data_IF_456857361035
#
_entry.id   IF_456857361035
#
_cell.length_a   1.000
_cell.length_b   1.000
_cell.length_c   1.000
_cell.angle_alpha   90.00
_cell.angle_beta   90.00
_cell.angle_gamma   90.00
#
_symmetry.space_group_name_H-M   'P 1'
#
loop_
_entity.id
_entity.type
_entity.pdbx_description
1 polymer ?
#
# COMPACT_ATOMS: atom_id res chain seq x y z
N UNK A 1 -10.48 26.57 16.04
CA UNK A 1 -10.79 25.65 14.91
C UNK A 1 -10.59 23.77 15.32
N UNK A 2 -11.01 23.16 15.12
CA UNK A 2 -10.53 21.73 15.73
C UNK A 2 -9.80 21.41 14.67
N UNK A 3 -8.87 20.69 15.23
CA UNK A 3 -7.73 19.96 14.34
C UNK A 3 -8.60 18.96 13.52
N UNK A 4 -8.30 18.57 12.18
CA UNK A 4 -8.71 17.85 11.01
C UNK A 4 -7.84 16.46 12.02
N UNK A 5 -8.56 15.19 12.37
CA UNK A 5 -8.38 14.33 12.68
C UNK A 5 -7.73 13.11 11.64
N UNK A 6 -6.73 12.99 12.53
CA UNK A 6 -5.71 11.89 11.01
C UNK A 6 -6.17 10.47 11.49
N UNK A 7 -6.18 10.29 10.30
CA UNK A 7 -7.11 8.37 9.75
C UNK A 7 -5.35 7.87 8.77
N UNK A 8 -4.75 6.88 9.23
CA UNK A 8 -4.17 6.13 8.70
C UNK A 8 -4.37 5.16 8.51
N UNK A 9 -4.26 4.20 6.66
CA UNK A 9 -4.79 3.21 6.04
C UNK A 9 -3.20 2.64 5.81
N UNK A 10 -3.52 1.37 6.61
CA UNK A 10 -2.12 0.91 5.86
C UNK A 10 -2.32 -0.73 5.23
N UNK A 11 -1.69 -0.74 3.79
CA UNK A 11 -1.52 -1.88 2.93
C UNK A 11 -0.99 -3.12 3.49
N UNK A 12 -1.93 -4.13 4.32
CA UNK A 12 -0.76 -5.00 4.69
C UNK A 12 -0.04 -6.12 4.12
N UNK A 13 -0.16 -6.37 2.48
CA UNK A 13 0.57 -6.96 1.71
C UNK A 13 1.79 -6.31 1.92
N UNK A 14 1.60 -4.89 1.20
CA UNK A 14 2.85 -4.25 0.75
C UNK A 14 3.81 -4.19 1.91
N UNK A 15 3.43 -4.16 3.43
CA UNK A 15 4.36 -3.97 4.61
C UNK A 15 4.47 -5.22 4.84
N UNK A 16 3.77 -6.01 4.77
CA UNK A 16 4.15 -8.19 5.60
C UNK A 16 5.46 -8.15 4.03
N UNK A 17 5.17 -8.08 2.97
CA UNK A 17 6.23 -8.49 1.96
C UNK A 17 7.43 -7.48 2.23
N UNK A 18 7.41 -6.20 2.36
CA UNK A 18 8.69 -5.15 2.84
C UNK A 18 9.20 -5.89 3.57
N UNK A 19 8.58 -6.33 5.17
CA UNK A 19 9.48 -6.98 6.29
C UNK A 19 10.07 -8.32 6.05
N UNK A 20 9.36 -9.26 5.01
CA UNK A 20 10.00 -10.54 4.57
C UNK A 20 11.20 -10.08 4.33
N UNK A 21 11.03 -9.32 2.57
CA UNK A 21 12.22 -9.08 2.31
C UNK A 21 13.47 -8.12 3.02
N UNK A 22 13.13 -7.65 3.66
CA UNK A 22 14.12 -6.72 4.66
C UNK A 22 14.96 -8.00 4.97
N UNK A 23 14.52 -8.72 5.99
CA UNK A 23 15.43 -10.02 6.57
C UNK A 23 15.89 -11.05 5.91
N UNK A 24 15.28 -11.23 4.39
CA UNK A 24 15.76 -12.30 3.65
C UNK A 24 16.82 -13.00 3.94
N UNK A 25 17.69 -12.35 3.92
CA UNK A 25 19.55 -12.12 4.46
C UNK A 25 19.83 -13.14 5.39
N UNK A 26 19.16 -12.65 6.14
CA UNK A 26 19.38 -12.95 7.99
C UNK A 26 17.94 -13.29 8.78
N UNK A 27 17.39 -14.32 8.22
CA UNK A 27 15.94 -14.85 8.98
C UNK A 27 15.76 -14.86 10.29
N UNK A 28 14.65 -14.19 11.12
CA UNK A 28 14.54 -14.38 12.35
C UNK A 28 13.74 -15.04 12.79
N UNK A 29 14.26 -16.49 13.00
CA UNK A 29 13.80 -17.60 13.52
C UNK A 29 13.94 -17.96 14.77
N UNK A 30 12.16 -17.47 15.44
CA UNK A 30 12.17 -18.01 16.51
C UNK A 30 13.06 -19.74 17.39
N UNK A 31 12.50 -19.49 18.55
CA UNK A 31 12.65 -21.04 19.23
C UNK A 31 12.19 -21.94 19.05
N UNK A 32 11.12 -22.03 18.14
CA UNK A 32 10.09 -23.15 17.79
C UNK A 32 10.08 -23.22 16.09
N UNK A 33 11.47 -22.64 15.79
CA UNK A 33 11.68 -22.95 14.01
C UNK A 33 11.26 -22.24 13.33
N UNK A 34 10.23 -21.25 13.72
CA UNK A 34 9.18 -20.39 12.98
C UNK A 34 9.74 -19.16 12.50
N UNK A 35 10.05 -18.84 11.26
CA UNK A 35 10.60 -17.40 10.73
C UNK A 35 9.31 -16.62 11.01
N UNK A 36 9.91 -15.83 11.58
CA UNK A 36 9.06 -14.59 12.69
C UNK A 36 9.46 -13.11 11.58
N UNK A 37 10.08 -13.33 10.44
CA UNK A 37 10.99 -11.98 10.00
C UNK A 37 9.60 -11.11 9.05
N UNK A 38 8.58 -11.43 8.25
CA UNK A 38 7.56 -10.96 8.29
C UNK A 38 7.06 -10.04 9.46
N UNK A 39 6.52 -10.89 10.84
CA UNK A 39 5.45 -10.26 11.23
C UNK A 39 6.38 -8.92 11.83
N UNK A 40 7.85 -9.71 12.39
CA UNK A 40 8.73 -8.17 13.07
C UNK A 40 8.73 -7.01 12.40
N UNK A 41 8.83 -7.09 10.76
CA UNK A 41 9.33 -6.18 9.82
C UNK A 41 7.75 -5.01 9.62
N UNK A 42 6.60 -5.99 9.74
CA UNK A 42 5.53 -5.22 9.49
C UNK A 42 5.36 -4.64 10.93
N UNK A 43 5.38 -5.31 12.22
CA UNK A 43 5.10 -4.36 13.81
C UNK A 43 6.09 -3.70 13.99
N UNK A 44 7.26 -3.60 13.13
CA UNK A 44 8.40 -2.32 13.25
C UNK A 44 7.74 -1.21 12.56
N UNK A 45 7.15 -1.36 11.68
CA UNK A 45 6.45 -0.20 10.63
C UNK A 45 5.28 0.27 11.27
N UNK A 46 4.60 -0.32 11.75
CA UNK A 46 3.43 0.11 12.16
C UNK A 46 3.22 0.71 13.73
N UNK A 47 4.42 0.53 14.89
CA UNK A 47 4.82 0.87 15.61
C UNK A 47 5.77 2.35 15.38
N UNK A 48 6.53 1.96 14.60
CA UNK A 48 6.83 3.79 13.80
C UNK A 48 6.11 4.69 13.79
N UNK A 49 4.93 4.03 12.85
CA UNK A 49 3.75 4.98 12.78
C UNK A 49 2.71 5.52 13.58
N UNK A 50 2.89 4.89 14.78
CA UNK A 50 1.94 5.30 15.72
C UNK A 50 2.80 6.22 16.66
N UNK A 51 4.24 5.99 16.68
CA UNK A 51 5.10 6.42 17.82
C UNK A 51 5.33 8.02 17.06
N UNK A 52 5.92 7.95 15.74
CA UNK A 52 6.40 9.37 14.90
C UNK A 52 4.99 10.32 15.02
N UNK A 53 4.00 9.37 14.06
CA UNK A 53 2.73 10.16 13.15
C UNK A 53 2.10 10.26 14.38
N UNK A 54 1.71 10.20 15.21
CA UNK A 54 0.95 10.00 16.37
C UNK A 54 -0.89 9.86 15.60
N UNK A 55 -1.53 8.82 15.11
CA UNK A 55 -2.68 9.18 14.48
C UNK A 55 -3.56 9.16 15.36
N UNK A 56 -5.18 9.57 15.31
CA UNK A 56 -6.20 9.32 15.66
C UNK A 56 -6.94 8.05 15.57
N UNK A 57 -6.70 7.80 14.24
CA UNK A 57 -7.22 6.58 13.31
C UNK A 57 -6.26 6.11 12.72
N UNK A 58 -6.32 4.36 13.10
CA UNK A 58 -5.52 3.61 12.41
C UNK A 58 -6.22 2.51 11.53
N UNK A 59 -6.25 1.72 10.13
CA UNK A 59 -6.91 0.43 10.36
C UNK A 59 -5.78 0.17 8.95
N UNK A 60 -6.15 -0.99 8.79
CA UNK A 60 -5.07 -2.09 8.35
C UNK A 60 -6.09 -3.00 7.31
N UNK A 61 -5.79 -2.56 5.99
CA UNK A 61 -6.65 -3.02 4.70
C UNK A 61 -5.94 -4.41 4.53
N UNK A 62 -6.63 -5.83 3.99
CA UNK A 62 -6.26 -7.32 3.64
C UNK A 62 -6.80 -7.19 2.50
N UNK A 63 -5.98 -8.45 1.51
CA UNK A 63 -6.63 -9.07 0.56
C UNK A 63 -7.37 -10.23 0.75
N UNK A 64 -8.89 -9.93 0.53
CA UNK A 64 -9.91 -11.23 0.60
C UNK A 64 -9.88 -11.93 -0.64
N UNK A 65 -8.99 -12.44 -1.00
CA UNK A 65 -9.51 -13.68 -2.44
C UNK A 65 -8.98 -13.20 -3.85
N UNK A 66 -8.37 -11.78 -3.47
CA UNK A 66 -8.66 -11.12 -5.05
C UNK A 66 -9.95 -10.55 -5.48
N UNK A 67 -9.39 -9.59 -6.32
CA UNK A 67 -10.64 -8.84 -7.18
C UNK A 67 -11.43 -9.80 -8.07
N UNK A 68 -13.15 -10.12 -8.01
CA UNK A 68 -13.35 -10.54 -8.58
C UNK A 68 -13.95 -10.27 -10.09
N UNK A 69 -14.36 -8.92 -10.31
CA UNK A 69 -14.19 -8.61 -11.03
C UNK A 69 -13.25 -8.08 -12.59
N UNK A 70 -11.78 -7.91 -11.55
CA UNK A 70 -10.69 -7.99 -12.53
C UNK A 70 -10.56 -9.69 -13.23
N UNK A 71 -10.46 -10.12 -12.59
CA UNK A 71 -10.34 -11.63 -12.82
C UNK A 71 -11.68 -12.32 -14.23
N UNK A 72 -12.87 -12.04 -13.78
CA UNK A 72 -13.43 -11.89 -15.32
C UNK A 72 -13.47 -11.05 -16.00
N UNK A 73 -12.76 -9.82 -16.06
CA UNK A 73 -12.89 -9.18 -17.23
C UNK A 73 -11.43 -9.83 -17.84
N UNK A 74 -10.28 -10.03 -17.18
CA UNK A 74 -8.90 -10.04 -17.23
C UNK A 74 -8.41 -11.87 -16.88
N UNK A 75 -8.99 -12.53 -17.90
CA UNK A 75 -8.53 -14.22 -16.99
C UNK A 75 -7.46 -14.51 -16.97
N UNK A 76 -5.97 -13.43 -17.63
CA UNK A 76 -4.47 -13.19 -16.94
C UNK A 76 -4.38 -12.42 -16.28
N UNK A 77 -5.01 -11.68 -15.34
CA UNK A 77 -5.00 -10.88 -13.93
C UNK A 77 -4.31 -11.59 -13.37
N UNK A 78 -3.10 -11.14 -12.79
CA UNK A 78 -2.02 -11.20 -11.98
C UNK A 78 -1.55 -12.60 -12.11
N UNK A 79 -1.58 -13.28 -12.85
CA UNK A 79 -1.13 -14.47 -13.40
C UNK A 79 0.12 -14.74 -13.58
N UNK A 80 1.12 -13.83 -14.01
CA UNK A 80 2.41 -13.55 -13.82
C UNK A 80 3.27 -13.62 -12.07
N UNK A 81 2.42 -13.42 -11.33
CA UNK A 81 2.77 -13.11 -9.66
C UNK A 81 3.05 -14.16 -9.31
N UNK A 82 4.23 -14.59 -8.63
CA UNK A 82 5.42 -15.58 -8.01
C UNK A 82 4.41 -15.72 -6.74
N UNK A 83 4.01 -17.00 -6.72
CA UNK A 83 3.23 -18.00 -5.25
C UNK A 83 4.00 -16.85 -4.26
N UNK A 84 3.12 -16.60 -3.32
CA UNK A 84 3.45 -15.77 -1.92
C UNK A 84 4.30 -16.64 -1.04
N UNK A 85 5.56 -16.58 -0.76
CA UNK A 85 6.28 -17.27 0.30
C UNK A 85 5.21 -17.91 1.42
N UNK A 86 5.87 -18.98 1.89
CA UNK A 86 5.37 -19.71 2.87
C UNK A 86 5.71 -19.26 4.40
N UNK A 87 6.90 -18.02 4.43
CA UNK A 87 6.44 -17.68 5.69
C UNK A 87 6.06 -16.12 5.95
N UNK A 88 5.21 -15.65 4.79
CA UNK A 88 4.65 -14.61 4.29
C UNK A 88 2.98 -15.64 4.97
N UNK A 89 2.86 -16.55 4.29
CA UNK A 89 1.48 -17.05 4.50
C UNK A 89 0.92 -17.37 5.84
N UNK A 90 2.39 -17.94 6.31
CA UNK A 90 2.36 -18.21 7.71
C UNK A 90 2.16 -16.62 8.70
N UNK A 91 2.55 -16.05 8.57
CA UNK A 91 2.44 -14.92 9.21
C UNK A 91 1.52 -14.03 9.57
N UNK A 92 0.76 -13.87 8.41
CA UNK A 92 -0.21 -13.10 8.06
C UNK A 92 -1.84 -13.81 9.50
N UNK A 93 -2.36 -14.80 10.03
CA UNK A 93 -3.09 -14.87 10.54
C UNK A 93 -2.29 -14.62 12.20
N UNK A 94 -1.23 -14.37 12.28
CA UNK A 94 -0.67 -13.73 14.12
C UNK A 94 -0.27 -12.59 13.71
N UNK A 95 -0.80 -11.40 12.42
CA UNK A 95 -0.23 -10.74 12.42
C UNK A 95 -2.04 -9.68 12.77
N UNK A 96 -2.63 -10.81 12.19
CA UNK A 96 -4.57 -10.51 12.47
C UNK A 96 -4.73 -10.15 14.07
N UNK A 97 -4.08 -11.49 14.86
CA UNK A 97 -3.86 -11.47 15.88
C UNK A 97 -3.74 -10.69 16.81
N UNK A 98 -2.49 -10.03 16.25
CA UNK A 98 -1.96 -9.07 16.70
C UNK A 98 -2.51 -7.80 17.10
N UNK A 99 -3.27 -7.55 15.64
CA UNK A 99 -3.98 -6.48 15.46
C UNK A 99 -5.12 -6.41 16.41
N UNK A 100 -5.85 -7.14 16.52
CA UNK A 100 -6.72 -7.22 16.95
C UNK A 100 -6.64 -7.50 18.40
N UNK A 101 -5.62 -7.57 19.36
CA UNK A 101 -5.33 -7.48 20.39
C UNK A 101 -4.54 -6.20 20.94
N UNK A 102 -4.73 -5.24 19.65
CA UNK A 102 -3.96 -4.08 19.36
C UNK A 102 -5.48 -3.28 19.61
N UNK A 103 -6.80 -3.54 19.11
CA UNK A 103 -7.39 -3.02 18.99
C UNK A 103 -7.20 -2.24 17.54
N UNK A 104 -6.66 -2.83 17.12
CA UNK A 104 -6.78 -2.12 15.25
C UNK A 104 -7.58 -2.48 14.18
N UNK A 105 -8.30 -1.93 13.68
CA UNK A 105 -9.45 -2.04 13.05
C UNK A 105 -8.66 -3.10 11.88
N UNK A 106 -9.11 -4.36 11.37
CA UNK A 106 -8.76 -4.91 9.54
C UNK A 106 -9.77 -4.63 9.18
N UNK A 107 -9.65 -4.14 7.72
CA UNK A 107 -10.50 -3.73 6.92
C UNK A 107 -10.25 -4.60 5.58
N UNK A 108 -11.38 -5.64 5.52
CA UNK A 108 -11.19 -6.85 4.50
C UNK A 108 -12.47 -7.22 3.67
N UNK A 109 -13.01 -7.26 2.77
CA UNK A 109 -13.95 -7.72 1.41
C UNK A 109 -13.64 -8.31 0.95
N UNK A 110 -14.50 -9.55 0.71
CA UNK A 110 -14.75 -10.25 -0.46
C UNK A 110 -14.67 -10.00 -1.79
N UNK A 111 -13.74 -10.22 -2.43
CA UNK A 111 -14.23 -9.48 -4.01
C UNK A 111 -13.32 -8.54 -4.24
N UNK A 112 -12.96 -7.65 -3.43
CA UNK A 112 -12.29 -6.78 -3.08
C UNK A 112 -10.79 -6.36 -2.91
N UNK A 113 -9.98 -5.72 -3.23
CA UNK A 113 -8.23 -5.68 -3.27
C UNK A 113 -8.32 -4.89 -2.04
N UNK A 114 -7.03 -5.16 -1.71
CA UNK A 114 -6.64 -4.19 -0.39
C UNK A 114 -6.73 -2.09 -0.88
N UNK A 115 -6.63 -2.25 -1.94
CA UNK A 115 -6.57 -0.81 -2.74
C UNK A 115 -7.81 -0.18 -2.68
N UNK A 116 -8.52 -1.00 -3.27
CA UNK A 116 -9.88 -0.65 -3.32
C UNK A 116 -10.66 -0.32 -2.41
N UNK A 117 -10.19 -0.83 -0.75
CA UNK A 117 -11.04 -0.50 0.58
C UNK A 117 -10.26 0.35 0.83
N UNK A 118 -8.74 0.69 0.65
CA UNK A 118 -8.11 1.90 1.15
C UNK A 118 -8.82 3.03 0.19
N UNK A 119 -8.68 3.12 -0.94
CA UNK A 119 -9.35 4.24 -1.88
C UNK A 119 -10.82 4.39 -1.96
N UNK A 120 -11.58 3.36 -1.38
CA UNK A 120 -12.93 3.98 -0.52
C UNK A 120 -12.78 4.64 0.45
N UNK A 121 -12.29 3.93 1.61
CA UNK A 121 -12.35 4.76 2.82
C UNK A 121 -11.75 6.10 2.79
N UNK A 122 -10.64 6.10 2.03
CA UNK A 122 -10.09 7.97 2.44
C UNK A 122 -10.72 8.68 1.55
N UNK A 123 -11.40 8.25 0.59
CA UNK A 123 -12.33 9.11 -0.26
C UNK A 123 -13.35 9.26 0.79
N UNK A 124 -14.55 8.73 1.88
CA UNK A 124 -14.81 8.69 2.64
C UNK A 124 -14.85 9.33 3.81
N UNK A 125 -13.33 8.83 4.36
CA UNK A 125 -12.83 9.47 5.95
C UNK A 125 -12.97 11.19 5.04
N UNK A 126 -12.20 11.51 3.81
CA UNK A 126 -11.97 13.30 3.46
C UNK A 126 -13.46 14.05 3.91
N UNK A 127 -14.27 13.73 2.97
CA UNK A 127 -15.20 13.88 2.97
C UNK A 127 -16.20 14.29 4.51
N UNK A 128 -15.85 13.49 5.49
CA UNK A 128 -16.09 13.76 6.54
C UNK A 128 -15.16 14.48 7.41
N UNK A 129 -14.12 15.69 6.51
CA UNK A 129 -12.92 16.08 7.06
C UNK A 129 -11.61 15.29 8.10
N UNK A 130 -11.57 14.13 7.73
CA UNK A 130 -10.06 14.01 8.14
C UNK A 130 -9.37 14.34 7.17
N UNK A 131 -7.89 13.95 7.91
CA UNK A 131 -6.69 13.82 7.03
C UNK A 131 -6.34 12.54 6.72
N UNK A 132 -6.12 11.94 5.54
CA UNK A 132 -6.05 11.00 5.48
C UNK A 132 -4.42 10.67 4.74
N UNK A 133 -3.78 9.17 5.57
CA UNK A 133 -2.66 8.93 4.93
C UNK A 133 -2.87 7.40 4.90
N UNK A 134 -2.14 7.48 3.27
CA UNK A 134 -2.36 5.81 2.99
C UNK A 134 -0.86 5.46 2.96
N UNK A 135 -0.90 4.16 3.74
CA UNK A 135 0.76 3.66 3.92
C UNK A 135 1.23 2.66 3.04
N UNK A 136 1.54 3.06 1.91
CA UNK A 136 1.66 1.91 0.55
C UNK A 136 2.96 2.64 -0.01
N UNK A 137 4.09 1.26 -0.29
CA UNK A 137 4.75 1.63 -1.47
C UNK A 137 4.57 1.81 -3.09
N UNK A 138 2.90 1.16 -3.15
CA UNK A 138 2.40 1.59 -4.49
C UNK A 138 2.35 3.07 -4.92
N UNK A 139 2.87 3.39 -5.79
CA UNK A 139 2.40 4.56 -6.60
C UNK A 139 1.25 4.91 -7.18
N UNK A 140 0.38 3.93 -7.39
CA UNK A 140 -1.15 3.67 -8.03
C UNK A 140 -1.52 4.52 -7.37
N UNK A 141 -1.62 4.69 -6.36
CA UNK A 141 -2.03 5.70 -5.07
C UNK A 141 -2.23 7.07 -4.82
N UNK A 142 -1.34 7.38 -5.64
CA UNK A 142 -0.83 8.75 -6.05
C UNK A 142 -2.32 9.45 -7.07
N UNK A 143 -2.83 8.72 -7.91
CA UNK A 143 -4.14 9.08 -8.00
C UNK A 143 -5.07 9.34 -7.15
N UNK A 144 -4.95 9.13 -5.77
CA UNK A 144 -5.89 9.29 -4.81
C UNK A 144 -5.51 10.34 -4.08
N UNK A 145 -4.47 11.37 -4.35
CA UNK A 145 -4.26 11.98 -3.17
C UNK A 145 -4.75 13.50 -3.42
N UNK A 146 -5.25 14.02 -2.41
CA UNK A 146 -5.64 15.59 -2.26
C UNK A 146 -5.57 16.72 -1.83
N UNK A 147 -6.28 17.64 -1.46
CA UNK A 147 -5.45 18.74 -0.21
C UNK A 147 -5.78 18.01 1.40
N UNK A 148 -6.56 16.82 1.27
CA UNK A 148 -6.79 16.15 2.88
C UNK A 148 -6.74 14.61 2.71
N UNK A 149 -5.94 14.23 1.43
CA UNK A 149 -5.52 12.72 1.15
C UNK A 149 -3.58 12.55 0.85
N UNK A 150 -2.88 11.91 1.56
CA UNK A 150 -1.82 11.71 1.51
C UNK A 150 -1.36 10.45 1.37
N UNK A 151 -0.09 10.14 0.61
CA UNK A 151 0.26 8.92 -0.21
C UNK A 151 1.58 8.62 0.93
N UNK A 152 1.75 8.06 1.73
CA UNK A 152 2.69 7.48 2.85
C UNK A 152 3.35 6.70 2.48
N UNK A 153 4.84 6.74 1.91
CA UNK A 153 5.88 5.52 1.39
C UNK A 153 6.59 5.21 3.12
N UNK A 154 6.50 3.80 3.58
CA UNK A 154 7.46 3.52 4.57
C UNK A 154 9.25 3.53 4.31
N UNK A 155 9.43 4.30 5.46
CA UNK A 155 10.58 4.96 5.43
C UNK A 155 11.89 3.91 4.83
N UNK A 156 12.84 3.87 4.29
CA UNK A 156 13.85 2.71 4.02
C UNK A 156 14.85 3.23 5.33
N UNK A 157 15.51 1.94 5.60
CA UNK A 157 16.81 2.09 6.34
C UNK A 157 17.50 3.25 6.51
N UNK A 158 17.21 4.00 7.94
CA UNK A 158 17.97 5.16 8.51
C UNK A 158 16.97 6.38 7.98
N UNK A 159 15.94 6.56 7.02
CA UNK A 159 15.48 7.77 6.39
C UNK A 159 13.81 7.95 7.02
N UNK A 160 13.28 8.98 6.90
CA UNK A 160 12.21 9.26 7.62
C UNK A 160 10.75 8.65 6.64
N UNK A 161 9.85 8.40 6.89
CA UNK A 161 8.82 8.52 5.94
C UNK A 161 8.47 9.51 4.68
N UNK A 162 8.58 8.87 3.35
CA UNK A 162 8.07 10.38 2.58
C UNK A 162 6.67 10.33 2.26
N UNK A 163 5.76 11.26 2.84
CA UNK A 163 4.57 11.82 2.43
C UNK A 163 4.26 12.38 1.29
N UNK A 164 3.96 12.40 0.41
CA UNK A 164 3.16 12.99 -0.75
C UNK A 164 1.80 13.49 -0.89
N UNK A 165 1.88 14.78 -0.65
CA UNK A 165 0.84 15.58 -1.38
C UNK A 165 0.21 15.84 -2.47
N UNK A 166 -0.06 17.20 -3.29
CA UNK A 166 -0.58 17.58 -4.17
C UNK A 166 0.66 17.45 -5.17
N UNK A 167 1.41 18.39 -4.48
CA UNK A 167 2.69 19.15 -5.33
C UNK A 167 3.99 18.25 -5.39
N UNK A 168 4.00 17.09 -4.40
CA UNK A 168 4.71 16.21 -4.66
C UNK A 168 4.43 15.35 -5.84
N UNK A 169 3.13 14.84 -6.02
CA UNK A 169 2.65 14.29 -6.72
C UNK A 169 2.83 14.46 -8.11
N UNK A 170 2.60 15.86 -8.29
CA UNK A 170 2.11 16.80 -9.77
C UNK A 170 4.17 17.07 -10.23
N UNK A 171 5.03 17.06 -9.37
CA UNK A 171 6.34 16.93 -9.70
C UNK A 171 6.91 15.67 -9.67
N UNK A 172 6.65 14.56 -9.25
CA UNK A 172 7.09 13.40 -9.63
C UNK A 172 6.58 12.82 -10.95
N UNK A 173 5.22 12.68 -11.26
CA UNK A 173 4.32 12.66 -12.08
C UNK A 173 4.82 13.46 -13.64
N UNK A 174 4.75 14.61 -13.25
CA UNK A 174 5.16 16.03 -14.43
C UNK A 174 3.96 15.99 -15.07
N UNK A 175 3.10 15.93 -13.99
CA UNK A 175 1.12 16.23 -14.36
C UNK A 175 1.28 17.35 -13.74
N UNK A 176 -0.03 18.46 -14.11
CA UNK A 176 -0.71 19.52 -13.64
C UNK A 176 -1.72 18.96 -12.35
N UNK A 177 -2.28 17.57 -12.59
CA UNK A 177 -2.97 17.27 -11.78
C UNK A 177 -3.03 15.80 -10.79
N UNK A 178 -3.28 15.41 -9.75
CA UNK A 178 -3.09 13.84 -9.41
C UNK A 178 -3.78 12.59 -9.89
N UNK A 179 -4.76 13.26 -10.53
CA UNK A 179 -5.95 12.56 -11.07
C UNK A 179 -5.82 12.15 -12.46
N UNK A 180 -4.85 13.17 -13.04
CA UNK A 180 -3.89 12.57 -14.29
C UNK A 180 -2.76 11.45 -14.27
N UNK A 181 -2.51 11.08 -12.97
CA UNK A 181 -1.84 9.69 -12.75
C UNK A 181 -2.65 8.59 -13.31
N UNK A 182 -4.13 8.31 -13.23
CA UNK A 182 -4.35 7.46 -14.23
C UNK A 182 -3.93 7.15 -15.50
N UNK A 183 -3.92 8.71 -16.34
CA UNK A 183 -3.58 8.54 -17.41
C UNK A 183 -2.14 8.15 -18.23
N UNK A 184 -1.23 8.56 -17.18
CA UNK A 184 0.04 8.30 -17.11
C UNK A 184 0.43 6.86 -16.64
N UNK A 185 -0.03 6.33 -15.90
CA UNK A 185 -0.10 5.21 -15.75
C UNK A 185 -0.46 4.17 -16.53
N UNK A 186 -1.72 4.58 -17.39
CA UNK A 186 -2.42 3.79 -18.38
C UNK A 186 -1.53 3.87 -19.50
N UNK A 187 -0.54 4.83 -19.46
CA UNK A 187 0.09 4.77 -20.76
C UNK A 187 1.34 4.00 -20.75
N UNK A 188 2.13 4.11 -19.62
CA UNK A 188 3.39 4.07 -19.24
C UNK A 188 3.07 2.05 -19.11
N UNK A 189 2.04 1.96 -19.11
CA UNK A 189 1.65 0.34 -18.37
C UNK A 189 2.31 -0.34 -17.13
N UNK A 190 2.55 -1.21 -16.97
CA UNK A 190 2.42 -2.20 -15.81
C UNK A 190 3.64 -3.34 -16.19
N UNK A 191 4.43 -3.47 -15.55
CA UNK A 191 5.42 -5.11 -16.08
C UNK A 191 4.80 -6.15 -15.33
N UNK A 192 3.50 -5.79 -14.85
CA UNK A 192 3.16 -6.33 -14.03
C UNK A 192 1.66 -7.21 -14.26
N UNK A 193 1.03 -5.51 -14.81
CA UNK A 193 -0.28 -6.59 -15.57
C UNK A 193 0.44 -6.20 -17.02
N UNK A 194 -0.58 -7.15 -18.09
CA UNK A 194 -0.28 -7.26 -19.51
C UNK A 194 -1.50 -6.40 -19.78
N UNK A 195 -0.95 -4.91 -19.70
CA UNK A 195 -1.32 -4.00 -20.67
C UNK A 195 -1.28 -4.14 -21.95
N UNK A 196 -1.97 -4.18 -22.81
CA UNK A 196 -1.54 -3.89 -24.64
C UNK A 196 -0.46 -2.77 -24.53
N UNK A 197 0.40 -3.22 -24.90
CA UNK A 197 1.45 -2.03 -24.92
C UNK A 197 1.30 -1.05 -26.43
N UNK A 198 0.79 0.05 -26.09
CA UNK A 198 1.16 1.35 -26.97
C UNK A 198 2.28 1.18 -27.73
N UNK A 199 2.81 0.37 -28.05
CA UNK A 199 4.06 0.47 -28.63
C UNK A 199 4.03 1.33 -30.42
N UNK A 200 3.12 3.04 -30.18
CA UNK A 200 3.17 4.03 -31.45
C UNK A 200 3.21 5.28 -30.84
N UNK A 201 3.57 5.46 -29.84
CA UNK A 201 3.26 6.83 -29.43
C UNK A 201 4.98 7.13 -28.86
N UNK A 202 5.98 7.65 -29.58
CA UNK A 202 6.88 8.06 -29.38
C UNK A 202 7.21 8.42 -28.11
N UNK A 203 6.95 7.99 -26.89
CA UNK A 203 7.42 8.73 -26.00
C UNK A 203 8.42 7.94 -25.31
N UNK A 204 10.14 8.32 -25.67
CA UNK A 204 10.71 7.88 -24.32
C UNK A 204 10.63 7.84 -23.18
N UNK A 205 10.00 7.34 -22.50
CA UNK A 205 10.07 7.61 -20.91
C UNK A 205 11.68 7.28 -20.92
N UNK A 206 12.53 8.33 -19.97
CA UNK A 206 13.49 7.80 -19.64
C UNK A 206 13.28 6.96 -18.39
N UNK A 207 13.96 5.78 -18.29
CA UNK A 207 14.09 4.65 -16.88
C UNK A 207 15.21 5.38 -16.28
N UNK A 208 14.52 6.03 -14.98
CA UNK A 208 14.91 6.67 -13.86
C UNK A 208 14.24 6.81 -13.09
N UNK A 209 13.50 5.75 -12.51
CA UNK A 209 13.05 6.04 -11.13
C UNK A 209 13.61 4.57 -10.00
#
# INVERSE_FOLDING_TARGET
MESSKKLFLLDAYALIYRGYYAFIKNPRINSKGTDTSAILGFMNSLLEIIRTQNPDYIAVAFDKGGSITRSEMFTEYKSNRDKTPEPILVAIPYIKEILNSMNISILEKEGYEADDIIGTVAKDAEKNNFKVYMVTPDKDFAQLVSDNIFLCKPARMGNSMEIWGVDEVKERFEVDSPEQVIDYLGMMGDSVEIFLDYQGLGIKLQKNL
#
